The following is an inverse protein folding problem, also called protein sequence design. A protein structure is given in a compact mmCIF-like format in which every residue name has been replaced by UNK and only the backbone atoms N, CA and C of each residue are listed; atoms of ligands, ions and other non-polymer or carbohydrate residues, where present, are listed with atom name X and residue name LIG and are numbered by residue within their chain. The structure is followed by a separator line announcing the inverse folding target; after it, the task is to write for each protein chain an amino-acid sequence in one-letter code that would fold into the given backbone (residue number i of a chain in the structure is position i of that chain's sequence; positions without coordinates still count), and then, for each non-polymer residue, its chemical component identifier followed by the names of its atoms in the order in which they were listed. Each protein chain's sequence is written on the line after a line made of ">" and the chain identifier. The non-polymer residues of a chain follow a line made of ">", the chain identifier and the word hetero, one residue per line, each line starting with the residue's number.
data_IF_275307568724
#
_entry.id   IF_275307568724
#
_cell.length_a   1.000
_cell.length_b   1.000
_cell.length_c   1.000
_cell.angle_alpha   90.00
_cell.angle_beta   90.00
_cell.angle_gamma   90.00
#
_symmetry.space_group_name_H-M   'P 1'
#
loop_
_entity.id
_entity.type
_entity.pdbx_description
1 polymer ?
#
# COMPACT_ATOMS: atom_id res chain seq x y z
N UNK A 1 -2.49 24.65 24.35
CA UNK A 1 -3.42 23.07 24.90
C UNK A 1 -3.61 22.14 23.36
N UNK A 2 -3.16 21.84 22.51
CA UNK A 2 -3.37 20.68 21.13
C UNK A 2 -4.66 20.39 21.85
N UNK A 3 -5.83 20.48 20.61
CA UNK A 3 -7.13 19.24 21.19
C UNK A 3 -6.74 17.94 20.40
N UNK A 4 -6.65 17.43 21.45
CA UNK A 4 -6.73 15.37 20.88
C UNK A 4 -7.91 14.93 20.30
N UNK A 5 -8.29 14.78 19.13
CA UNK A 5 -8.90 14.81 18.11
C UNK A 5 -9.44 12.80 18.33
N UNK A 6 -10.61 12.41 18.98
CA UNK A 6 -10.76 11.50 19.16
C UNK A 6 -11.86 11.07 18.28
N UNK A 7 -11.99 9.54 17.74
CA UNK A 7 -12.87 8.89 16.82
C UNK A 7 -13.23 7.73 17.59
N UNK A 8 -14.43 7.29 17.07
CA UNK A 8 -14.93 5.99 17.30
C UNK A 8 -14.74 5.09 15.43
N UNK A 9 -15.15 3.64 15.41
CA UNK A 9 -15.27 3.22 14.21
C UNK A 9 -16.11 4.46 12.81
N UNK A 10 -17.19 4.80 13.34
CA UNK A 10 -18.11 5.33 12.43
C UNK A 10 -17.25 6.39 11.83
N UNK A 11 -16.59 7.49 12.95
CA UNK A 11 -15.24 8.60 12.49
C UNK A 11 -14.33 7.96 11.63
N UNK A 12 -14.33 6.91 11.57
CA UNK A 12 -13.11 6.47 11.37
C UNK A 12 -13.46 6.23 9.71
N UNK A 13 -14.36 5.32 9.42
CA UNK A 13 -15.39 4.73 8.51
C UNK A 13 -15.23 6.62 7.31
N UNK A 14 -15.73 7.78 7.65
CA UNK A 14 -15.83 8.55 7.29
C UNK A 14 -14.66 9.47 6.81
N UNK A 15 -13.63 9.46 7.85
CA UNK A 15 -11.98 10.01 7.85
C UNK A 15 -11.42 8.96 6.79
N UNK A 16 -11.60 7.87 6.25
CA UNK A 16 -10.31 6.87 5.32
C UNK A 16 -11.99 6.72 3.92
N UNK A 17 -13.07 7.74 3.86
CA UNK A 17 -14.15 7.52 2.78
C UNK A 17 -14.34 6.18 2.25
N UNK A 18 -14.25 5.16 3.28
CA UNK A 18 -14.58 3.64 3.06
C UNK A 18 -15.94 3.20 3.62
N UNK A 19 -16.49 2.22 4.00
CA UNK A 19 -17.66 1.34 4.32
C UNK A 19 -17.38 1.41 5.58
N UNK A 20 -17.97 1.06 6.71
CA UNK A 20 -18.01 1.08 8.36
C UNK A 20 -17.24 -0.54 8.34
N UNK A 21 -18.17 -1.90 7.59
CA UNK A 21 -17.48 -2.78 7.37
C UNK A 21 -16.62 -3.14 6.92
N UNK A 22 -15.18 -1.88 6.01
CA UNK A 22 -14.09 -1.90 5.81
C UNK A 22 -13.11 -1.73 6.62
N UNK A 23 -13.27 -0.64 7.89
CA UNK A 23 -13.49 -0.53 8.93
C UNK A 23 -13.10 -1.40 9.94
N UNK A 24 -14.25 -2.01 10.11
CA UNK A 24 -13.88 -3.35 10.54
C UNK A 24 -13.01 -4.85 10.16
N UNK A 25 -13.17 -4.61 9.03
CA UNK A 25 -11.73 -5.79 8.09
C UNK A 25 -10.46 -4.83 8.50
N UNK A 26 -10.30 -3.67 8.39
CA UNK A 26 -9.42 -3.19 8.84
C UNK A 26 -8.63 -3.79 10.28
N UNK A 27 -9.70 -3.56 11.11
CA UNK A 27 -9.70 -3.58 12.53
C UNK A 27 -8.69 -5.05 12.90
N UNK A 28 -9.35 -6.17 12.00
CA UNK A 28 -9.07 -7.51 11.90
C UNK A 28 -7.74 -8.51 11.15
N UNK A 29 -7.68 -7.66 10.54
CA UNK A 29 -6.56 -8.11 9.31
C UNK A 29 -5.07 -7.32 9.42
N UNK A 30 -5.05 -6.09 9.81
CA UNK A 30 -3.92 -5.02 9.76
C UNK A 30 -3.64 -4.82 10.85
N UNK A 31 -2.41 -5.58 11.31
CA UNK A 31 -1.61 -5.36 12.26
C UNK A 31 -0.56 -3.80 12.58
N UNK A 32 -1.06 -3.40 11.36
CA UNK A 32 -0.52 -1.65 11.37
C UNK A 32 -1.52 -0.50 11.48
N UNK A 33 -2.63 -1.48 11.81
CA UNK A 33 -3.72 -0.23 12.46
C UNK A 33 -3.21 0.19 14.13
N UNK A 34 -3.72 1.37 14.02
CA UNK A 34 -3.37 2.02 15.38
C UNK A 34 -4.00 1.19 16.51
N UNK A 35 -3.64 1.09 18.14
CA UNK A 35 -4.11 0.84 18.98
C UNK A 35 -5.49 1.79 19.37
N UNK A 36 -6.28 1.71 19.49
CA UNK A 36 -7.25 2.27 20.24
C UNK A 36 -6.75 3.16 21.83
N UNK A 37 -6.72 4.33 21.81
CA UNK A 37 -6.85 5.41 22.98
C UNK A 37 -7.53 4.71 24.69
N UNK A 38 -8.87 4.34 23.86
CA UNK A 38 -9.72 3.84 25.39
C UNK A 38 -10.53 2.80 24.60
N UNK A 39 -11.65 2.28 25.56
CA UNK A 39 -12.26 0.87 25.38
C UNK A 39 -13.47 1.48 26.01
N UNK A 40 -14.74 2.03 25.12
CA UNK A 40 -16.01 2.31 26.52
C UNK A 40 -17.05 1.20 25.72
N UNK A 41 -17.87 1.25 26.88
CA UNK A 41 -19.53 0.50 26.48
C UNK A 41 -19.89 0.69 25.18
N UNK A 42 -19.62 1.83 24.64
CA UNK A 42 -19.99 2.48 22.85
C UNK A 42 -19.13 1.55 21.62
N UNK A 43 -17.76 1.35 22.14
CA UNK A 43 -16.89 0.76 21.43
C UNK A 43 -15.11 1.40 21.47
N UNK A 44 -14.22 0.90 20.66
CA UNK A 44 -12.72 1.43 20.86
C UNK A 44 -13.04 2.88 20.41
N UNK A 45 -11.84 3.60 21.11
CA UNK A 45 -11.82 5.05 20.57
C UNK A 45 -10.85 4.99 20.41
N UNK A 46 -10.51 5.74 19.05
CA UNK A 46 -8.96 6.15 18.12
C UNK A 46 -8.41 7.72 18.59
N UNK A 47 -7.24 7.60 18.29
CA UNK A 47 -6.69 9.11 17.77
C UNK A 47 -6.63 9.22 16.76
N UNK A 48 -7.09 10.59 15.46
CA UNK A 48 -7.48 10.89 14.36
C UNK A 48 -5.83 10.93 14.08
N UNK A 49 -5.09 11.24 14.93
CA UNK A 49 -3.73 11.83 14.29
C UNK A 49 -2.97 10.41 13.99
N UNK A 50 -2.91 10.03 14.68
CA UNK A 50 -2.27 8.31 14.59
C UNK A 50 -3.25 7.37 13.37
N UNK A 51 -4.76 7.63 13.09
CA UNK A 51 -5.08 6.88 12.13
C UNK A 51 -5.27 7.47 10.96
N UNK A 52 -4.60 9.31 10.64
CA UNK A 52 -4.41 9.75 9.54
C UNK A 52 -3.28 9.40 8.96
N UNK A 53 -2.12 8.94 10.13
CA UNK A 53 -0.76 8.95 9.61
C UNK A 53 -0.64 7.07 9.15
N UNK A 54 -1.34 6.38 9.68
CA UNK A 54 -1.54 5.30 9.42
C UNK A 54 -1.96 4.86 7.90
N UNK A 55 -3.26 5.61 7.58
CA UNK A 55 -3.29 6.09 6.25
C UNK A 55 -2.90 6.88 5.13
N UNK A 56 -1.92 7.80 5.37
CA UNK A 56 -0.90 8.14 4.55
C UNK A 56 0.10 7.33 4.61
N UNK A 57 0.87 6.48 5.15
CA UNK A 57 2.28 5.72 5.25
C UNK A 57 1.79 4.73 3.88
N UNK A 58 0.05 4.06 4.13
CA UNK A 58 -0.42 3.17 3.11
C UNK A 58 -0.61 3.81 1.85
N UNK A 59 -0.63 4.83 1.74
CA UNK A 59 -0.78 5.90 0.65
C UNK A 59 0.74 6.12 -0.14
N UNK A 60 1.72 5.15 -0.20
CA UNK A 60 2.89 5.01 -0.38
C UNK A 60 2.63 5.48 -2.16
N UNK A 61 3.94 6.33 -2.81
CA UNK A 61 3.32 7.39 -3.47
C UNK A 61 2.86 6.25 -5.10
N UNK A 62 2.17 6.31 -5.44
CA UNK A 62 2.12 5.92 -6.96
C UNK A 62 2.10 6.67 -7.43
N UNK A 63 3.39 5.57 -8.40
CA UNK A 63 3.93 6.91 -9.88
C UNK A 63 2.46 7.44 -10.78
N UNK A 64 3.06 8.96 -10.61
CA UNK A 64 1.96 9.87 -11.21
C UNK A 64 1.34 9.06 -12.52
N UNK A 65 0.27 9.23 -13.33
CA UNK A 65 -0.31 9.00 -14.29
C UNK A 65 0.53 9.30 -15.50
N UNK A 66 1.10 10.28 -15.34
CA UNK A 66 1.94 11.16 -16.34
C UNK A 66 3.29 10.72 -17.38
N UNK A 67 3.76 9.66 -15.89
CA UNK A 67 5.11 9.00 -16.01
C UNK A 67 5.01 8.10 -17.33
N UNK A 68 3.52 8.11 -18.06
CA UNK A 68 4.20 7.39 -19.27
C UNK A 68 3.00 7.44 -20.57
N UNK A 69 2.94 8.56 -21.56
CA UNK A 69 2.95 7.97 -23.29
C UNK A 69 3.48 6.93 -22.82
N UNK A 70 2.50 5.71 -23.19
CA UNK A 70 3.06 4.25 -23.94
C UNK A 70 4.05 4.03 -24.50
N UNK A 71 4.03 4.90 -25.50
CA UNK A 71 4.96 5.20 -26.57
C UNK A 71 6.90 5.61 -26.46
N UNK A 72 6.72 5.84 -25.45
CA UNK A 72 8.39 6.18 -25.03
C UNK A 72 8.83 5.60 -23.53
N UNK A 73 8.81 4.60 -23.25
CA UNK A 73 9.05 3.61 -21.69
C UNK A 73 10.22 2.72 -23.00
N UNK A 74 11.54 2.98 -22.51
CA UNK A 74 12.24 1.95 -22.87
C UNK A 74 12.18 1.11 -21.96
N UNK A 75 13.18 -0.03 -22.06
CA UNK A 75 12.98 -1.28 -21.33
C UNK A 75 14.02 -0.91 -20.21
N UNK A 76 14.81 0.08 -19.79
CA UNK A 76 15.93 0.47 -19.02
C UNK A 76 14.50 1.53 -18.43
N UNK A 77 14.00 2.11 -18.52
CA UNK A 77 13.14 2.54 -17.94
C UNK A 77 11.46 1.60 -17.12
N UNK A 78 11.19 0.82 -17.75
CA UNK A 78 10.39 -0.64 -17.70
C UNK A 78 11.30 -1.13 -15.97
N UNK A 79 13.07 -1.34 -16.36
CA UNK A 79 12.82 -2.32 -14.97
C UNK A 79 13.47 -1.29 -14.04
N UNK A 80 14.24 0.00 -14.24
CA UNK A 80 14.14 0.76 -12.84
C UNK A 80 12.69 0.91 -12.64
N UNK A 81 11.36 1.04 -13.06
CA UNK A 81 10.13 1.28 -12.33
C UNK A 81 10.34 -0.15 -11.60
N UNK A 82 10.50 -1.37 -12.52
CA UNK A 82 10.13 -2.48 -11.30
C UNK A 82 11.35 -2.40 -10.19
N UNK A 83 12.19 -1.88 -10.37
CA UNK A 83 12.97 -1.79 -9.01
C UNK A 83 12.74 -0.82 -8.03
N UNK A 84 12.24 0.04 -8.20
CA UNK A 84 11.30 1.32 -7.38
C UNK A 84 10.19 -0.09 -6.91
N UNK A 85 9.29 -0.52 -7.80
CA UNK A 85 8.24 -1.48 -7.11
C UNK A 85 8.94 -2.20 -6.46
N UNK A 86 9.64 -3.21 -6.76
CA UNK A 86 10.25 -4.15 -5.30
C UNK A 86 10.89 -3.17 -4.18
N UNK A 87 11.64 -2.02 -3.93
CA UNK A 87 12.08 -1.19 -3.02
C UNK A 87 10.53 -0.89 -2.27
N UNK A 88 9.57 -0.46 -2.98
CA UNK A 88 8.18 -0.61 -2.11
C UNK A 88 7.63 -1.49 -1.50
N UNK A 89 8.11 -2.62 -1.78
CA UNK A 89 7.43 -3.75 -1.55
C UNK A 89 8.15 -4.42 -0.14
N UNK A 90 9.59 -4.09 -0.36
CA UNK A 90 10.31 -4.37 0.75
C UNK A 90 10.16 -3.24 2.07
N UNK A 91 10.08 -1.95 1.52
CA UNK A 91 9.90 -1.14 2.69
C UNK A 91 8.52 -1.19 3.62
N UNK A 92 7.20 -1.55 2.74
CA UNK A 92 6.30 -2.17 3.44
C UNK A 92 6.16 -3.34 4.14
N UNK A 93 7.03 -4.02 4.63
CA UNK A 93 7.16 -4.92 5.15
C UNK A 93 6.76 -6.21 4.75
N UNK A 94 6.51 -6.40 3.58
CA UNK A 94 5.96 -7.65 2.53
C UNK A 94 7.46 -8.93 3.03
N UNK A 95 6.59 -9.87 3.31
CA UNK A 95 7.17 -11.43 3.32
C UNK A 95 8.05 -11.28 2.05
N UNK A 96 9.53 -11.61 2.10
CA UNK A 96 10.31 -12.05 1.17
C UNK A 96 9.66 -12.81 -0.05
N UNK A 97 9.16 -13.50 -0.01
CA UNK A 97 8.86 -14.81 -0.34
C UNK A 97 7.46 -14.20 -1.83
N UNK A 98 6.47 -13.09 -1.40
CA UNK A 98 5.75 -12.55 -1.53
C UNK A 98 6.59 -11.59 -2.45
N UNK A 99 7.47 -10.71 -2.48
CA UNK A 99 8.05 -10.12 -2.70
C UNK A 99 8.65 -10.33 -4.18
N UNK A 100 9.19 -11.81 -3.93
CA UNK A 100 10.00 -12.91 -5.50
C UNK A 100 8.77 -13.01 -6.41
N UNK A 101 7.37 -13.35 -5.68
CA UNK A 101 6.53 -13.52 -6.72
C UNK A 101 5.70 -12.58 -7.20
N UNK A 102 5.74 -11.55 -7.22
CA UNK A 102 5.30 -10.41 -7.23
C UNK A 102 6.77 -9.31 -8.67
N UNK A 103 8.24 -10.34 -8.10
CA UNK A 103 9.24 -9.61 -9.24
C UNK A 103 9.23 -10.94 -10.12
N UNK A 104 8.80 -12.06 -10.04
CA UNK A 104 9.62 -13.12 -10.98
C UNK A 104 8.70 -12.88 -12.11
N UNK A 105 7.62 -12.50 -12.20
CA UNK A 105 6.52 -12.66 -13.66
C UNK A 105 7.36 -11.51 -14.73
N UNK A 106 6.73 -10.40 -14.06
CA UNK A 106 7.36 -9.08 -14.60
C UNK A 106 8.97 -9.18 -15.03
N UNK A 107 9.69 -9.53 -13.95
CA UNK A 107 11.38 -9.90 -14.88
C UNK A 107 11.56 -10.64 -15.34
N UNK A 108 10.85 -11.78 -15.61
CA UNK A 108 10.48 -12.87 -17.15
C UNK A 108 9.96 -12.29 -18.28
N UNK A 109 9.10 -11.44 -18.10
CA UNK A 109 8.23 -10.44 -19.13
C UNK A 109 9.55 -9.87 -20.03
N UNK A 110 9.83 -8.73 -18.57
CA UNK A 110 10.71 -7.61 -19.35
C UNK A 110 12.02 -8.98 -19.94
N UNK A 111 12.50 -9.61 -19.64
CA UNK A 111 13.91 -10.50 -20.47
C UNK A 111 12.63 -11.29 -21.71
N UNK A 112 11.90 -11.48 -21.65
CA UNK A 112 11.07 -11.80 -22.94
C UNK A 112 10.94 -10.67 -23.90
N UNK A 113 10.46 -9.52 -23.52
CA UNK A 113 10.33 -8.30 -23.93
C UNK A 113 11.95 -7.97 -24.52
N UNK A 114 12.83 -8.03 -23.94
CA UNK A 114 14.50 -7.70 -24.31
C UNK A 114 15.22 -8.81 -25.39
N UNK A 115 14.46 -9.50 -25.93
CA UNK A 115 14.77 -10.52 -26.17
C UNK A 115 15.52 -12.25 -25.41
N UNK A 116 16.25 -11.66 -24.07
CA UNK A 116 16.60 -12.60 -23.45
C UNK A 116 16.43 -14.04 -23.06
N UNK A 117 14.73 -14.07 -23.41
CA UNK A 117 13.94 -14.98 -22.74
C UNK A 117 13.36 -15.44 -23.67
N UNK A 118 12.64 -16.58 -23.89
CA UNK A 118 11.59 -17.05 -24.89
C UNK A 118 11.01 -18.31 -23.48
N UNK A 119 9.62 -17.91 -23.46
CA UNK A 119 8.89 -18.77 -22.74
C UNK A 119 8.26 -20.15 -23.36
N UNK A 120 8.76 -20.36 -24.54
CA UNK A 120 8.52 -21.10 -25.47
C UNK A 120 9.37 -22.38 -25.68
N UNK A 121 10.47 -22.40 -25.45
CA UNK A 121 11.86 -23.08 -25.97
C UNK A 121 11.90 -24.03 -24.92
#
# INVERSE_FOLDING_TARGET
>A
MSTIKLMGAAEIAHLLDVSPSRVHQILRDDSTFPEPVAVLSMGKVWNADDVDRWHAARKAPRPSRDQGKAEEWSLDDLRQALDRYERLLVSSGKAPNTVRTYLDHPRRFLRWLAGDYDPMS
#
